data_IF_301585842622
#
_entry.id   IF_301585842622
#
_cell.length_a   1.000
_cell.length_b   1.000
_cell.length_c   1.000
_cell.angle_alpha   90.00
_cell.angle_beta   90.00
_cell.angle_gamma   90.00
#
_symmetry.space_group_name_H-M   'P 1'
#
loop_
_entity.id
_entity.type
_entity.pdbx_description
1 polymer ?
#
# COMPACT_ATOMS: atom_id res chain seq x y z
N UNK A 1 28.46 -5.25 -58.21
CA UNK A 1 29.14 -5.06 -57.25
C UNK A 1 28.38 -5.57 -56.17
N UNK A 2 28.53 -6.49 -54.92
CA UNK A 2 28.43 -6.62 -54.08
C UNK A 2 27.61 -5.21 -53.18
N UNK A 3 26.72 -5.29 -52.56
CA UNK A 3 26.67 -3.92 -51.99
C UNK A 3 27.62 -4.42 -50.31
N UNK A 4 28.01 -3.32 -49.88
CA UNK A 4 28.79 -3.26 -48.44
C UNK A 4 28.47 -3.52 -47.78
N UNK A 5 27.18 -3.97 -47.34
CA UNK A 5 25.81 -4.56 -46.32
C UNK A 5 26.63 -6.12 -46.65
N UNK A 6 26.39 -6.60 -47.57
CA UNK A 6 26.39 -7.92 -47.51
C UNK A 6 27.72 -8.11 -47.33
N UNK A 7 28.91 -7.90 -47.77
CA UNK A 7 30.26 -7.97 -47.17
C UNK A 7 30.03 -8.03 -45.65
N UNK A 8 29.99 -6.90 -45.05
CA UNK A 8 29.65 -7.02 -43.80
C UNK A 8 28.82 -8.39 -43.29
N UNK A 9 27.94 -8.76 -43.63
CA UNK A 9 27.25 -9.83 -43.19
C UNK A 9 27.67 -10.68 -43.05
N UNK A 10 28.52 -10.93 -44.60
CA UNK A 10 29.47 -12.47 -44.23
C UNK A 10 30.68 -12.52 -43.78
N UNK A 11 31.18 -11.74 -43.46
CA UNK A 11 32.02 -11.46 -42.32
C UNK A 11 31.82 -11.56 -41.18
N UNK A 12 30.54 -10.80 -40.68
CA UNK A 12 29.96 -11.24 -39.17
C UNK A 12 29.36 -12.70 -39.02
N UNK A 13 29.09 -13.13 -39.94
CA UNK A 13 28.64 -14.80 -40.01
C UNK A 13 29.78 -15.65 -39.98
N UNK A 14 30.65 -15.51 -40.48
CA UNK A 14 32.07 -16.34 -40.57
C UNK A 14 32.86 -16.07 -39.21
N UNK A 15 32.77 -14.95 -38.14
CA UNK A 15 33.31 -14.56 -37.32
C UNK A 15 32.24 -15.57 -36.32
N UNK A 16 30.96 -15.18 -36.20
CA UNK A 16 29.91 -16.08 -35.47
C UNK A 16 29.74 -17.16 -35.68
N UNK A 17 30.37 -17.98 -36.25
CA UNK A 17 30.15 -19.31 -36.93
C UNK A 17 30.24 -20.37 -35.97
N UNK A 18 31.47 -20.11 -35.00
CA UNK A 18 32.03 -20.56 -33.73
C UNK A 18 31.15 -19.94 -32.58
N UNK A 19 30.58 -19.06 -32.57
CA UNK A 19 29.93 -18.22 -31.19
C UNK A 19 28.42 -19.02 -31.40
N UNK A 20 28.09 -20.14 -30.69
CA UNK A 20 26.54 -21.06 -30.32
C UNK A 20 26.09 -19.81 -29.18
N UNK A 21 25.07 -19.12 -29.60
CA UNK A 21 24.36 -18.87 -28.39
C UNK A 21 23.26 -19.13 -27.49
N UNK A 22 23.67 -20.05 -26.76
CA UNK A 22 23.26 -20.88 -25.83
C UNK A 22 22.67 -20.56 -24.40
N UNK A 23 22.48 -19.24 -24.19
CA UNK A 23 21.41 -18.85 -23.07
C UNK A 23 20.61 -17.82 -23.72
N UNK A 24 20.11 -17.63 -24.89
CA UNK A 24 18.85 -16.96 -25.27
C UNK A 24 18.14 -16.67 -24.61
N UNK A 25 17.11 -17.91 -23.85
CA UNK A 25 15.97 -17.53 -23.40
C UNK A 25 16.24 -17.41 -22.08
N UNK A 26 17.85 -17.82 -21.57
CA UNK A 26 18.16 -16.72 -20.16
C UNK A 26 18.08 -15.84 -20.47
N UNK A 27 18.57 -15.27 -20.97
CA UNK A 27 18.74 -13.66 -21.18
C UNK A 27 17.26 -13.10 -21.61
N UNK A 28 16.24 -13.55 -22.50
CA UNK A 28 15.01 -13.29 -22.31
C UNK A 28 14.43 -13.15 -21.36
N UNK A 29 14.40 -14.09 -20.55
CA UNK A 29 14.05 -14.43 -18.99
C UNK A 29 14.65 -13.26 -18.33
N UNK A 30 15.37 -12.97 -17.81
CA UNK A 30 15.64 -11.95 -17.09
C UNK A 30 15.76 -10.82 -18.01
N UNK A 31 15.54 -10.17 -18.89
CA UNK A 31 15.55 -8.79 -19.41
C UNK A 31 13.88 -8.60 -19.47
N UNK A 32 13.16 -9.47 -19.06
CA UNK A 32 11.37 -9.26 -19.51
C UNK A 32 11.43 -9.83 -18.05
N UNK A 33 10.53 -9.34 -17.23
CA UNK A 33 9.60 -10.09 -16.09
C UNK A 33 8.45 -10.48 -16.80
N UNK A 34 8.06 -11.45 -17.50
CA UNK A 34 7.02 -11.93 -17.30
C UNK A 34 5.85 -12.09 -16.79
N UNK A 35 5.91 -12.19 -15.41
CA UNK A 35 4.46 -12.09 -15.11
C UNK A 35 4.42 -10.90 -13.75
N UNK A 36 3.40 -10.92 -13.15
CA UNK A 36 2.61 -9.94 -12.02
C UNK A 36 3.27 -9.94 -11.17
N UNK A 37 3.42 -11.32 -10.16
CA UNK A 37 4.65 -11.80 -9.29
C UNK A 37 6.00 -11.57 -9.15
N UNK A 38 6.19 -11.55 -10.91
CA UNK A 38 7.80 -11.14 -11.14
C UNK A 38 8.19 -9.74 -10.57
N UNK A 39 7.11 -8.87 -11.50
CA UNK A 39 7.31 -8.02 -10.70
C UNK A 39 7.43 -7.01 -9.31
N UNK A 40 6.07 -8.15 -8.65
CA UNK A 40 6.35 -7.79 -7.05
C UNK A 40 7.60 -7.74 -6.55
N UNK A 41 8.17 -9.50 -6.70
CA UNK A 41 9.78 -9.32 -6.42
C UNK A 41 10.37 -8.23 -6.79
N UNK A 42 10.57 -7.92 -7.78
CA UNK A 42 11.71 -7.20 -8.55
C UNK A 42 11.20 -5.73 -8.16
N UNK A 43 10.20 -5.48 -7.24
CA UNK A 43 9.88 -4.22 -6.17
C UNK A 43 10.41 -4.49 -5.41
N UNK A 44 10.32 -5.49 -4.46
CA UNK A 44 11.14 -5.81 -3.71
C UNK A 44 12.74 -5.62 -3.59
N UNK A 45 13.13 -6.73 -4.68
CA UNK A 45 14.76 -6.60 -4.56
C UNK A 45 15.59 -5.14 -5.16
N UNK A 46 14.47 -4.31 -5.63
CA UNK A 46 14.77 -3.14 -5.89
C UNK A 46 15.17 -2.48 -4.72
N UNK A 47 16.45 -1.95 -4.41
CA UNK A 47 16.56 -1.15 -3.65
C UNK A 47 15.26 0.44 -3.26
N UNK A 48 14.26 -0.33 -2.44
CA UNK A 48 13.39 0.71 -2.56
C UNK A 48 13.70 1.83 -1.35
N UNK A 49 14.12 2.86 -2.54
CA UNK A 49 14.65 4.19 -1.31
C UNK A 49 13.28 4.64 -0.99
N UNK A 50 12.99 4.20 -0.24
CA UNK A 50 11.36 5.11 0.34
C UNK A 50 11.85 6.30 0.55
N UNK A 51 11.53 7.22 0.03
CA UNK A 51 11.76 8.59 0.31
C UNK A 51 10.76 8.83 1.77
N UNK A 52 11.64 8.64 3.33
CA UNK A 52 11.07 9.05 4.39
C UNK A 52 9.74 9.90 4.43
N UNK A 53 10.47 11.22 4.14
CA UNK A 53 9.51 11.88 4.51
C UNK A 53 8.19 11.92 4.13
N UNK A 54 7.92 12.08 2.69
CA UNK A 54 6.16 11.50 2.29
C UNK A 54 6.07 9.89 3.05
N UNK A 55 6.25 9.16 3.35
CA UNK A 55 5.82 7.92 3.75
C UNK A 55 5.74 8.12 5.25
N UNK A 56 6.42 8.67 6.25
CA UNK A 56 6.33 9.17 7.45
C UNK A 56 4.88 10.18 7.40
N UNK A 57 5.37 10.71 7.07
CA UNK A 57 3.66 11.75 7.19
C UNK A 57 2.24 11.25 6.38
N UNK A 58 2.42 10.27 5.65
CA UNK A 58 1.45 9.17 5.64
C UNK A 58 1.28 8.57 6.64
N UNK A 59 2.13 8.09 7.17
CA UNK A 59 1.89 6.85 8.12
C UNK A 59 1.03 7.66 9.66
N UNK A 60 1.90 8.84 9.96
CA UNK A 60 1.51 9.31 11.45
C UNK A 60 0.09 10.02 10.49
N UNK A 61 -0.22 10.43 9.54
CA UNK A 61 -1.70 11.06 9.21
C UNK A 61 -2.65 10.07 9.45
N UNK A 62 -2.28 8.54 8.74
CA UNK A 62 -3.21 7.37 9.00
C UNK A 62 -3.48 6.79 10.01
N UNK A 63 -2.17 6.78 10.96
CA UNK A 63 -2.53 6.47 12.58
C UNK A 63 -3.40 7.77 13.24
N UNK A 64 -3.43 9.26 12.54
CA UNK A 64 -4.19 10.14 13.68
C UNK A 64 -5.85 9.95 13.26
N UNK A 65 -5.91 9.27 11.96
CA UNK A 65 -6.85 9.06 11.43
C UNK A 65 -8.31 8.18 12.21
N UNK A 66 -7.31 7.12 12.41
CA UNK A 66 -7.57 5.54 12.99
C UNK A 66 -7.76 5.95 14.66
N UNK A 67 -6.67 6.49 14.48
CA UNK A 67 -7.04 7.21 16.01
C UNK A 67 -8.26 7.88 17.08
N UNK A 68 -8.78 8.79 15.79
CA UNK A 68 -9.44 9.56 16.07
C UNK A 68 -10.65 9.32 16.36
N UNK A 69 -11.27 8.15 15.08
CA UNK A 69 -12.06 7.17 15.25
C UNK A 69 -12.35 6.41 16.44
N UNK A 70 -11.56 6.11 17.44
CA UNK A 70 -11.29 5.46 18.59
C UNK A 70 -11.22 6.09 19.52
N UNK A 71 -10.90 7.17 19.50
CA UNK A 71 -11.09 8.38 20.40
C UNK A 71 -12.27 8.98 20.69
N UNK A 72 -12.41 9.77 19.21
CA UNK A 72 -13.62 10.33 19.31
C UNK A 72 -15.16 9.52 18.86
N UNK A 73 -15.05 8.65 19.05
CA UNK A 73 -16.80 7.57 19.38
C UNK A 73 -17.07 8.43 20.30
N UNK A 74 -18.21 9.73 20.10
CA UNK A 74 -18.52 10.33 20.68
C UNK A 74 -19.92 9.69 20.82
N UNK A 75 -20.37 9.35 22.37
CA UNK A 75 -21.69 9.43 22.91
C UNK A 75 -22.47 9.82 22.13
N UNK A 76 -23.04 9.47 20.84
CA UNK A 76 -24.25 10.09 20.31
C UNK A 76 -25.35 10.60 21.12
N UNK A 77 -25.18 12.23 20.63
CA UNK A 77 -26.44 13.17 21.49
C UNK A 77 -27.79 12.45 21.70
N UNK A 78 -27.73 11.53 23.04
CA UNK A 78 -28.71 11.20 23.51
C UNK A 78 -30.12 12.32 23.66
N UNK A 79 -31.20 11.96 22.26
CA UNK A 79 -31.96 13.21 22.30
C UNK A 79 -33.24 13.27 23.84
N UNK A 80 -32.75 12.47 24.86
CA UNK A 80 -33.70 13.02 26.12
C UNK A 80 -32.85 13.08 27.22
N UNK A 81 -31.89 14.05 26.94
CA UNK A 81 -30.91 15.18 27.77
C UNK A 81 -31.67 15.57 28.63
N UNK A 82 -32.63 15.62 29.70
CA UNK A 82 -33.34 16.41 30.19
C UNK A 82 -32.80 16.88 32.01
N UNK A 83 -33.06 17.95 32.29
CA UNK A 83 -32.64 17.47 33.51
C UNK A 83 -33.88 17.18 34.59
N UNK A 84 -33.55 16.53 35.52
CA UNK A 84 -34.56 15.93 36.60
C UNK A 84 -34.33 16.31 38.08
N UNK A 85 -35.10 17.14 38.78
CA UNK A 85 -34.83 17.18 39.90
C UNK A 85 -35.50 15.97 41.07
N UNK A 86 -34.59 15.22 41.33
CA UNK A 86 -34.92 14.17 42.44
C UNK A 86 -34.43 14.23 43.76
N UNK A 87 -35.12 14.85 44.36
CA UNK A 87 -34.90 14.49 46.15
C UNK A 87 -33.53 15.97 46.28
N UNK A 88 -34.11 17.36 46.09
CA UNK A 88 -33.05 18.05 46.18
C UNK A 88 -31.69 18.39 45.05
N UNK A 89 -31.27 17.36 44.39
CA UNK A 89 -30.51 16.80 43.54
C UNK A 89 -30.96 17.19 42.15
N UNK A 90 -30.01 17.54 41.32
CA UNK A 90 -30.49 17.46 39.84
C UNK A 90 -29.72 16.13 39.13
N UNK A 91 -30.36 15.44 38.01
CA UNK A 91 -29.54 14.51 37.45
C UNK A 91 -29.84 14.77 35.81
N UNK A 92 -29.49 13.69 35.40
CA UNK A 92 -29.64 13.62 33.53
C UNK A 92 -30.85 12.65 34.14
N UNK A 93 -32.17 12.68 33.01
CA UNK A 93 -33.26 11.70 32.77
C UNK A 93 -33.18 10.77 32.72
N UNK A 94 -32.29 10.22 31.80
CA UNK A 94 -31.13 9.05 30.83
C UNK A 94 -30.77 8.42 31.91
N UNK A 95 -30.02 9.03 32.67
CA UNK A 95 -28.76 8.27 33.70
C UNK A 95 -29.44 8.20 34.86
N UNK A 96 -30.76 8.70 35.56
CA UNK A 96 -31.67 8.61 36.44
C UNK A 96 -32.48 7.13 36.17
N UNK A 97 -33.30 7.54 34.72
CA UNK A 97 -33.97 5.87 34.46
C UNK A 97 -33.07 4.76 34.71
N UNK A 98 -32.18 4.92 34.16
CA UNK A 98 -31.36 3.69 33.78
C UNK A 98 -30.60 2.95 35.57
N UNK A 99 -30.53 3.86 36.29
CA UNK A 99 -30.22 3.40 37.43
C UNK A 99 -31.02 2.87 38.51
N UNK A 100 -32.16 3.70 38.35
CA UNK A 100 -33.27 2.79 38.87
C UNK A 100 -34.09 1.83 38.09
N UNK A 101 -33.79 1.70 37.24
CA UNK A 101 -34.25 0.28 36.33
C UNK A 101 -34.08 -0.95 36.43
N UNK A 102 -31.97 -0.56 36.70
CA UNK A 102 -31.13 -1.48 37.33
C UNK A 102 -31.31 -2.51 38.32
N UNK A 103 -32.42 -1.58 39.57
CA UNK A 103 -32.26 -2.13 40.46
C UNK A 103 -34.04 -3.37 40.35
#
# INVERSE_FOLDING_TARGET
MLNNQQRMKQQLDQELQDVTFTSFDKVLQETRPKTFRQRLNSLWNREITIPVLPFATATLLFIGIAGSTIFFSQEEPSPHRQLVEVSGNVYYSDLYEKAVAKK
#
